data_IF_712777055684
#
_entry.id   IF_712777055684
#
_cell.length_a   1.000
_cell.length_b   1.000
_cell.length_c   1.000
_cell.angle_alpha   90.00
_cell.angle_beta   90.00
_cell.angle_gamma   90.00
#
_symmetry.space_group_name_H-M   'P 1'
#
loop_
_entity.id
_entity.type
_entity.pdbx_description
1 polymer ?
#
# COMPACT_ATOMS: atom_id res chain seq x y z
N UNK A 1 4.81 8.12 -9.38
CA UNK A 1 5.89 7.24 -9.88
C UNK A 1 6.17 7.57 -11.37
N UNK A 2 7.33 7.61 -11.73
CA UNK A 2 7.53 7.75 -13.60
C UNK A 2 7.73 6.22 -14.30
N UNK A 3 6.17 6.64 -14.71
CA UNK A 3 6.20 5.55 -15.77
C UNK A 3 6.09 5.48 -17.16
N UNK A 4 6.91 6.80 -17.89
CA UNK A 4 7.35 7.11 -19.14
C UNK A 4 8.56 5.51 -19.70
N UNK A 5 8.74 4.99 -19.14
CA UNK A 5 10.37 4.42 -19.70
C UNK A 5 9.63 2.76 -19.69
N UNK A 6 8.57 2.48 -18.52
CA UNK A 6 7.82 1.42 -18.83
C UNK A 6 6.73 1.05 -19.81
N UNK A 7 5.98 2.22 -20.08
CA UNK A 7 5.23 2.41 -20.81
C UNK A 7 5.70 2.50 -22.75
N UNK A 8 7.15 3.16 -22.93
CA UNK A 8 7.91 2.98 -24.01
C UNK A 8 8.65 1.62 -24.16
N UNK A 9 8.98 0.81 -23.44
CA UNK A 9 9.59 -0.07 -23.77
C UNK A 9 8.62 -1.46 -23.55
N UNK A 10 7.70 -1.31 -22.83
CA UNK A 10 6.62 -2.37 -22.33
C UNK A 10 7.51 -2.98 -21.52
N UNK A 11 8.44 -3.04 -20.31
CA UNK A 11 8.60 -3.91 -19.75
C UNK A 11 8.47 -3.29 -18.05
N UNK A 12 8.41 -4.57 -17.51
CA UNK A 12 7.86 -4.47 -16.08
C UNK A 12 9.04 -4.27 -15.02
N UNK A 13 9.96 -4.32 -15.48
CA UNK A 13 11.15 -4.20 -14.97
C UNK A 13 11.31 -2.56 -14.73
N UNK A 14 10.80 -1.89 -14.98
CA UNK A 14 10.85 -0.06 -15.70
C UNK A 14 9.89 0.28 -14.53
N UNK A 15 9.15 -0.64 -13.79
CA UNK A 15 7.57 -0.26 -13.39
C UNK A 15 7.48 -0.42 -11.83
N UNK A 16 6.90 -0.31 -10.88
CA UNK A 16 6.45 -0.82 -9.98
C UNK A 16 6.09 -2.25 -9.83
N UNK A 17 6.51 -3.20 -9.62
CA UNK A 17 5.63 -5.06 -9.93
C UNK A 17 5.11 -4.72 -8.89
N UNK A 18 3.51 -4.43 -9.47
CA UNK A 18 2.12 -4.85 -8.51
C UNK A 18 1.85 -5.89 -7.86
N UNK A 19 2.03 -6.77 -8.74
CA UNK A 19 1.96 -8.32 -7.65
C UNK A 19 3.01 -8.52 -6.92
N UNK A 20 4.07 -8.34 -6.95
CA UNK A 20 5.25 -8.22 -5.82
C UNK A 20 4.46 -7.23 -4.81
N UNK A 21 4.01 -6.26 -4.86
CA UNK A 21 3.13 -5.34 -4.09
C UNK A 21 2.34 -5.40 -3.21
N UNK A 22 1.57 -6.34 -4.13
CA UNK A 22 0.37 -6.99 -3.43
C UNK A 22 0.25 -7.99 -2.40
N UNK A 23 1.21 -9.09 -3.06
CA UNK A 23 1.83 -9.71 -1.96
C UNK A 23 2.38 -9.70 -0.91
N UNK A 24 3.56 -8.20 -1.17
CA UNK A 24 4.15 -7.83 -0.05
C UNK A 24 3.05 -7.10 1.13
N UNK A 25 1.91 -6.59 0.42
CA UNK A 25 0.85 -5.80 1.53
C UNK A 25 -0.14 -7.04 2.06
N UNK A 26 -0.13 -7.90 1.27
CA UNK A 26 -0.93 -9.45 2.27
C UNK A 26 -0.28 -9.62 3.11
N UNK A 27 1.08 -10.11 2.99
CA UNK A 27 2.15 -10.46 3.63
C UNK A 27 2.15 -9.75 4.85
N UNK A 28 2.23 -8.68 5.21
CA UNK A 28 2.74 -7.75 6.43
C UNK A 28 0.97 -7.26 6.84
N UNK A 29 -0.38 -7.43 5.92
CA UNK A 29 -1.62 -7.36 6.81
C UNK A 29 -1.76 -8.95 7.25
N UNK A 30 -1.23 -9.96 7.19
CA UNK A 30 -1.11 -11.16 7.86
C UNK A 30 -0.27 -11.47 8.93
N UNK A 31 0.83 -10.82 8.58
CA UNK A 31 1.92 -11.13 9.74
C UNK A 31 1.39 -11.02 11.35
N UNK A 32 0.50 -9.87 11.36
CA UNK A 32 0.39 -10.11 13.63
C UNK A 32 -1.35 -9.51 13.19
N UNK A 33 -1.99 -9.38 14.56
CA UNK A 33 -3.68 -8.65 14.66
C UNK A 33 -3.11 -7.08 14.91
N UNK A 34 -4.10 -6.44 14.46
CA UNK A 34 -3.21 -5.14 15.09
C UNK A 34 -5.25 -4.67 15.15
N UNK A 35 -5.35 -3.69 16.56
CA UNK A 35 -6.61 -3.34 16.91
C UNK A 35 -6.60 -1.60 16.10
N UNK A 36 -6.36 -1.74 15.78
CA UNK A 36 -6.83 -0.14 14.89
C UNK A 36 -6.38 -0.32 13.36
N UNK A 37 -7.43 0.48 12.49
CA UNK A 37 -7.03 0.16 10.96
C UNK A 37 -5.76 1.62 10.54
N UNK A 38 -6.06 2.27 11.57
CA UNK A 38 -4.28 3.11 11.22
C UNK A 38 -2.95 2.58 11.24
N UNK A 39 -2.99 1.70 12.81
CA UNK A 39 -1.94 0.76 12.29
C UNK A 39 -1.62 0.27 11.69
N UNK A 40 -2.70 -0.34 10.50
CA UNK A 40 -2.41 -1.59 9.63
C UNK A 40 -1.89 -0.44 8.84
N UNK A 41 -2.39 0.45 8.20
CA UNK A 41 -2.48 1.07 7.34
C UNK A 41 -0.72 1.56 7.31
N UNK A 42 -0.53 2.44 8.69
CA UNK A 42 1.11 2.64 8.86
C UNK A 42 1.83 1.44 8.27
N UNK A 43 2.33 0.23 8.94
CA UNK A 43 2.53 -0.57 8.75
C UNK A 43 2.99 -1.06 7.21
N UNK A 44 1.55 -1.38 6.43
CA UNK A 44 1.21 -1.26 5.22
C UNK A 44 2.21 -0.26 4.41
N UNK A 45 2.12 1.34 4.50
CA UNK A 45 2.76 1.90 4.28
C UNK A 45 4.05 2.12 4.69
N UNK A 46 4.74 1.47 5.75
CA UNK A 46 6.16 0.85 5.92
C UNK A 46 7.00 0.32 5.84
N UNK A 47 5.95 -1.30 4.91
CA UNK A 47 6.52 -2.44 4.57
C UNK A 47 6.79 -1.98 2.61
N UNK A 48 6.10 -0.82 2.27
CA UNK A 48 5.98 -0.41 0.83
C UNK A 48 7.51 0.34 0.57
N UNK A 49 7.79 1.34 1.23
CA UNK A 49 8.22 1.88 1.16
C UNK A 49 9.89 1.80 1.44
N UNK A 50 9.81 0.00 2.15
CA UNK A 50 11.09 -0.49 2.36
C UNK A 50 11.32 -1.37 1.30
N UNK A 51 10.58 -1.99 1.00
CA UNK A 51 10.66 -2.62 -0.56
C UNK A 51 11.18 -2.01 -1.75
N UNK A 52 10.06 -0.96 -1.92
CA UNK A 52 9.67 -0.40 -3.55
C UNK A 52 10.66 1.37 -3.33
N UNK A 53 11.20 1.40 -4.24
CA UNK A 53 11.50 2.83 -4.26
C UNK A 53 10.29 4.00 -4.81
N UNK A 54 9.27 3.85 -4.07
CA UNK A 54 8.06 4.75 -4.29
C UNK A 54 8.16 5.57 -3.07
N UNK A 55 7.80 7.18 -3.74
CA UNK A 55 7.86 8.38 -3.13
C UNK A 55 6.50 9.11 -2.31
N UNK A 56 5.56 8.13 -2.44
CA UNK A 56 4.41 8.14 -1.46
C UNK A 56 3.38 7.32 -1.83
N UNK A 57 2.30 6.44 -1.21
CA UNK A 57 1.79 5.51 -1.16
C UNK A 57 -0.14 6.37 -0.71
N UNK A 58 -0.64 6.32 -1.37
CA UNK A 58 -2.49 6.13 -1.12
C UNK A 58 -3.39 5.25 -0.85
N UNK A 59 -3.28 4.87 0.73
CA UNK A 59 -4.22 3.47 0.91
C UNK A 59 -6.03 4.04 1.34
N UNK A 60 -7.00 3.23 0.84
CA UNK A 60 -8.22 3.06 1.59
C UNK A 60 -8.35 1.50 2.21
N UNK A 61 -8.25 1.49 3.43
CA UNK A 61 -8.65 0.41 4.10
C UNK A 61 -10.37 0.05 4.26
N UNK A 62 -11.04 -0.74 4.11
CA UNK A 62 -12.28 -0.97 4.38
C UNK A 62 -12.00 -1.77 5.63
N UNK A 63 -13.38 -1.46 6.55
CA UNK A 63 -13.54 -2.49 7.08
C UNK A 63 -14.93 -2.87 7.72
N UNK A 64 -15.47 -3.99 7.75
CA UNK A 64 -17.03 -4.26 8.13
C UNK A 64 -17.58 -4.74 9.28
N UNK A 65 -18.03 -4.17 9.67
CA UNK A 65 -18.09 -4.02 11.57
C UNK A 65 -19.49 -3.41 11.94
N UNK A 66 -19.79 -2.96 11.48
CA UNK A 66 -21.65 -1.91 11.40
C UNK A 66 -22.37 -2.36 10.53
N UNK A 67 -23.76 -3.13 11.37
CA UNK A 67 -24.86 -3.59 10.48
C UNK A 67 -25.75 -2.02 9.49
N UNK A 68 -25.86 -2.36 9.02
CA UNK A 68 -26.78 -0.82 8.06
C UNK A 68 -25.86 -0.40 7.48
N UNK A 69 -24.47 -0.84 6.97
CA UNK A 69 -23.44 0.26 6.78
C UNK A 69 -22.53 -0.95 5.76
N UNK A 70 -22.54 -0.28 4.29
CA UNK A 70 -21.43 -0.75 3.57
C UNK A 70 -20.36 -1.51 4.05
N UNK A 71 -19.15 -0.56 4.50
CA UNK A 71 -18.45 -0.65 5.32
C UNK A 71 -17.88 0.90 6.11
N UNK A 72 -16.94 0.72 6.87
CA UNK A 72 -16.16 2.03 7.27
C UNK A 72 -14.99 2.27 6.67
N UNK A 73 -14.58 3.18 6.43
CA UNK A 73 -13.14 3.24 5.76
C UNK A 73 -11.66 4.06 6.29
N UNK A 74 -10.65 3.91 6.15
CA UNK A 74 -9.42 4.96 6.23
C UNK A 74 -9.39 5.18 5.19
N UNK A 75 -9.18 6.21 4.91
CA UNK A 75 -7.90 6.58 3.35
C UNK A 75 -6.77 7.69 4.09
N UNK A 76 -5.71 7.28 3.76
CA UNK A 76 -4.70 7.89 4.41
C UNK A 76 -3.19 8.03 3.19
N UNK A 77 -2.97 9.11 2.83
CA UNK A 77 -1.77 9.37 2.30
C UNK A 77 -0.64 9.16 3.46
N UNK A 78 0.43 8.04 2.59
CA UNK A 78 1.59 8.36 3.39
C UNK A 78 2.95 8.81 1.85
N UNK A 79 4.05 9.59 2.91
CA UNK A 79 5.03 10.08 2.37
C UNK A 79 6.23 9.34 2.65
N UNK A 80 7.44 9.22 1.68
CA UNK A 80 8.76 8.97 2.20
C UNK A 80 8.91 10.14 2.42
N UNK A 81 9.21 10.31 3.86
CA UNK A 81 10.31 11.39 4.07
C UNK A 81 11.32 11.45 3.58
N UNK A 82 12.27 12.07 2.88
CA UNK A 82 13.22 12.62 2.45
C UNK A 82 14.31 11.98 4.00
N UNK A 83 15.50 11.69 4.19
CA UNK A 83 16.87 12.21 4.64
C UNK A 83 17.11 13.42 3.97
#
# INVERSE_FOLDING_TARGET
PDFKKAAQTDNLEHTVNYYDLSQLLQKTARQKERKLIETLAADLAQSTFAAFPIPWIDLELKKFILPETRHISLRARFTRSGR
#
